data_IF_723586197740
#
_entry.id   IF_723586197740
#
_cell.length_a   1.000
_cell.length_b   1.000
_cell.length_c   1.000
_cell.angle_alpha   90.00
_cell.angle_beta   90.00
_cell.angle_gamma   90.00
#
_symmetry.space_group_name_H-M   'P 1'
#
loop_
_entity.id
_entity.type
_entity.pdbx_description
1 polymer ?
#
# COMPACT_ATOMS: atom_id res chain seq x y z
N UNK A 1 1.14 4.98 -11.08
CA UNK A 1 0.78 6.07 -11.27
C UNK A 1 0.72 6.86 -10.13
N UNK A 2 1.52 7.49 -8.96
CA UNK A 2 0.32 7.62 -7.51
C UNK A 2 -0.48 8.72 -7.95
N UNK A 3 -1.60 8.36 -7.30
CA UNK A 3 -2.94 9.29 -7.29
C UNK A 3 -2.70 10.61 -6.61
N UNK A 4 -3.28 11.69 -7.29
CA UNK A 4 -2.51 12.61 -6.82
C UNK A 4 -4.01 12.70 -5.44
N UNK A 5 -3.04 12.67 -3.84
CA UNK A 5 -3.62 13.31 -2.83
C UNK A 5 -4.65 14.52 -2.24
N UNK A 6 -6.00 14.37 -1.74
CA UNK A 6 -6.64 15.24 -1.44
C UNK A 6 -5.39 16.03 -0.46
N UNK A 7 -5.86 17.11 -0.07
CA UNK A 7 -5.12 18.32 0.89
C UNK A 7 -6.35 19.34 1.27
N UNK A 8 -5.87 19.75 2.59
CA UNK A 8 -6.59 21.38 2.82
C UNK A 8 -6.19 22.20 2.07
N UNK A 9 -7.37 22.73 1.74
CA UNK A 9 -6.68 24.41 0.64
C UNK A 9 -7.16 25.48 0.87
N UNK A 10 -6.66 26.92 0.64
CA UNK A 10 -7.22 28.14 0.23
C UNK A 10 -7.95 28.30 -0.31
N UNK A 11 -8.66 29.27 -0.44
CA UNK A 11 -9.60 29.63 -1.12
C UNK A 11 -8.72 30.56 -2.32
N UNK A 12 -7.35 31.02 -2.52
CA UNK A 12 -6.38 31.55 -3.52
C UNK A 12 -5.83 30.00 -4.28
N UNK A 13 -5.56 29.16 -3.74
CA UNK A 13 -5.51 28.02 -4.48
C UNK A 13 -6.62 27.09 -4.96
N UNK A 14 -7.41 27.71 -5.34
CA UNK A 14 -8.78 26.82 -5.98
C UNK A 14 -9.37 27.55 -6.82
N UNK A 15 -10.08 26.67 -7.67
CA UNK A 15 -11.12 27.09 -8.47
C UNK A 15 -12.22 26.28 -8.04
N UNK A 16 -13.64 27.10 -7.91
CA UNK A 16 -14.68 26.21 -7.66
C UNK A 16 -15.97 26.66 -8.26
N UNK A 17 -16.30 25.53 -8.70
CA UNK A 17 -17.41 25.74 -10.49
C UNK A 17 -18.44 24.99 -9.75
N UNK A 18 -19.43 25.67 -9.89
CA UNK A 18 -20.91 25.20 -9.39
C UNK A 18 -21.66 24.55 -10.56
N UNK A 19 -22.34 23.11 -10.50
CA UNK A 19 -22.84 22.46 -10.84
C UNK A 19 -23.94 21.71 -10.68
N UNK A 20 -25.59 22.41 -10.73
CA UNK A 20 -26.46 21.81 -10.08
C UNK A 20 -26.61 21.91 -8.57
N UNK A 21 -26.39 20.76 -8.02
CA UNK A 21 -26.27 20.22 -6.67
C UNK A 21 -24.79 20.24 -6.28
N UNK A 22 -23.62 20.35 -7.10
CA UNK A 22 -22.92 20.04 -7.11
C UNK A 22 -21.26 20.89 -7.03
N UNK A 23 -20.40 20.87 -5.99
CA UNK A 23 -19.45 22.06 -6.06
C UNK A 23 -17.92 21.29 -6.62
N UNK A 24 -17.32 22.02 -7.66
CA UNK A 24 -16.55 21.26 -8.67
C UNK A 24 -15.26 22.14 -7.85
N UNK A 25 -14.48 21.47 -7.44
CA UNK A 25 -12.89 21.95 -6.64
C UNK A 25 -11.89 21.67 -7.26
N UNK A 26 -11.29 22.36 -8.53
CA UNK A 26 -9.74 22.32 -8.94
C UNK A 26 -8.97 23.01 -7.84
N UNK A 27 -7.65 22.36 -7.89
CA UNK A 27 -6.56 23.09 -7.37
C UNK A 27 -5.88 23.68 -8.19
N UNK A 28 -5.45 25.43 -8.84
CA UNK A 28 -5.08 26.03 -9.79
C UNK A 28 -3.54 25.68 -10.04
N UNK A 29 -2.43 24.96 -9.22
CA UNK A 29 -1.58 24.19 -9.53
C UNK A 29 -1.33 23.17 -9.66
N UNK A 30 -2.54 22.45 -10.29
CA UNK A 30 -2.73 20.83 -10.68
C UNK A 30 -2.19 19.92 -9.02
N UNK A 31 -1.71 20.27 -8.35
CA UNK A 31 -1.64 19.67 -7.50
C UNK A 31 -2.11 18.30 -6.74
N UNK A 32 -3.40 18.93 -6.53
CA UNK A 32 -4.84 17.72 -6.69
C UNK A 32 -5.40 17.12 -7.33
N UNK A 33 -6.28 16.07 -7.36
CA UNK A 33 -7.20 15.85 -8.14
C UNK A 33 -8.42 17.24 -7.92
N UNK A 34 -9.37 16.69 -9.01
CA UNK A 34 -10.66 17.66 -9.05
C UNK A 34 -11.68 16.92 -8.31
N UNK A 35 -12.11 17.49 -7.07
CA UNK A 35 -13.49 16.84 -5.94
C UNK A 35 -14.74 17.37 -6.88
N UNK A 36 -15.66 16.44 -6.99
CA UNK A 36 -16.95 16.81 -7.27
C UNK A 36 -17.86 16.77 -5.76
N UNK A 37 -18.46 17.25 -5.11
CA UNK A 37 -18.42 17.20 -4.15
C UNK A 37 -20.64 17.91 -4.02
N UNK A 38 -20.57 16.96 -3.68
CA UNK A 38 -22.30 17.05 -3.70
C UNK A 38 -22.45 17.43 -2.20
N UNK A 39 -23.01 18.97 -2.16
CA UNK A 39 -23.49 18.95 -1.28
C UNK A 39 -25.58 19.60 -1.32
N UNK A 40 -25.74 19.46 -2.51
CA UNK A 40 -27.18 19.64 -2.65
C UNK A 40 -27.70 20.52 -2.79
N UNK A 41 -29.03 21.26 -2.41
CA UNK A 41 -29.64 22.64 -3.10
C UNK A 41 -29.05 23.73 -1.96
N UNK A 42 -28.93 23.46 -0.91
CA UNK A 42 -28.06 24.62 0.17
C UNK A 42 -27.04 25.55 -0.52
N UNK A 43 -26.20 25.02 -1.64
CA UNK A 43 -25.29 25.17 -2.13
C UNK A 43 -25.35 26.62 -2.98
N UNK A 44 -26.38 27.08 -3.52
CA UNK A 44 -27.41 27.88 -4.45
C UNK A 44 -27.15 29.65 -3.25
N UNK A 45 -26.80 29.13 -2.51
CA UNK A 45 -26.88 30.34 -1.11
C UNK A 45 -25.37 30.57 -0.31
N UNK A 46 -24.36 29.68 -0.75
CA UNK A 46 -23.31 29.50 -0.29
C UNK A 46 -22.68 30.21 -0.95
N UNK A 47 -21.58 31.32 -0.24
CA UNK A 47 -20.17 31.53 -0.44
C UNK A 47 -19.19 30.63 -1.08
N UNK A 48 -18.26 31.02 -2.23
CA UNK A 48 -17.11 29.99 -2.31
C UNK A 48 -16.65 29.52 -1.15
N UNK A 49 -16.74 30.42 -0.35
CA UNK A 49 -15.11 30.34 1.12
C UNK A 49 -16.53 29.14 1.70
N UNK A 50 -17.42 29.05 2.01
CA UNK A 50 -18.62 28.07 2.67
C UNK A 50 -18.44 27.03 1.96
N UNK A 51 -18.42 26.57 1.10
CA UNK A 51 -17.73 25.61 -0.54
C UNK A 51 -16.91 25.17 0.07
N UNK A 52 -15.57 25.86 -0.05
CA UNK A 52 -14.27 25.51 0.62
C UNK A 52 -14.31 25.14 1.86
N UNK A 53 -15.06 25.46 2.69
CA UNK A 53 -14.66 24.92 4.25
C UNK A 53 -15.30 23.34 4.10
N UNK A 54 -16.51 23.58 3.89
CA UNK A 54 -17.06 22.15 3.70
C UNK A 54 -16.04 20.55 3.26
N UNK A 55 -15.34 20.98 2.04
CA UNK A 55 -14.89 20.10 1.23
C UNK A 55 -13.71 19.89 2.43
N UNK A 56 -12.33 21.25 3.14
CA UNK A 56 -12.03 21.08 4.15
C UNK A 56 -11.97 20.40 5.04
N UNK A 57 -13.26 20.61 5.61
CA UNK A 57 -14.22 19.50 6.78
C UNK A 57 -13.72 18.06 6.35
N UNK A 58 -14.20 18.11 4.89
CA UNK A 58 -14.66 16.53 4.32
C UNK A 58 -13.00 16.15 4.42
N UNK A 59 -11.98 16.78 3.77
CA UNK A 59 -10.93 16.35 3.53
C UNK A 59 -10.19 15.85 5.18
N UNK A 60 -9.66 16.48 6.50
CA UNK A 60 -10.03 16.72 7.72
C UNK A 60 -10.48 15.45 8.40
N UNK A 61 -11.92 15.29 8.21
CA UNK A 61 -12.58 14.01 8.42
C UNK A 61 -11.63 13.09 8.06
N UNK A 62 -12.09 12.52 6.37
CA UNK A 62 -11.22 11.59 5.67
C UNK A 62 -9.43 11.39 6.44
N UNK A 63 -8.33 12.39 6.44
CA UNK A 63 -7.31 12.22 7.46
C UNK A 63 -7.52 11.68 8.84
N UNK A 64 -8.59 12.09 9.32
CA UNK A 64 -8.78 11.80 10.49
C UNK A 64 -9.02 10.11 10.86
N UNK A 65 -10.12 10.00 9.88
CA UNK A 65 -10.33 8.00 9.56
C UNK A 65 -9.56 7.68 9.47
N UNK A 66 -8.22 8.10 8.51
CA UNK A 66 -7.17 7.18 7.87
C UNK A 66 -5.85 7.33 8.87
N UNK A 67 -5.92 8.34 9.67
CA UNK A 67 -5.07 8.41 10.66
C UNK A 67 -5.30 7.36 12.16
N UNK A 68 -6.71 7.88 12.52
CA UNK A 68 -7.05 6.51 13.21
C UNK A 68 -7.15 5.50 13.01
N UNK A 69 -7.53 4.79 11.47
CA UNK A 69 -7.77 3.42 10.99
C UNK A 69 -6.39 2.62 11.83
N UNK A 70 -6.62 1.99 12.44
CA UNK A 70 -5.28 1.36 12.75
C UNK A 70 -5.36 -0.24 12.12
N UNK A 71 -4.88 -0.51 11.12
CA UNK A 71 -5.08 -1.92 10.90
C UNK A 71 -3.80 -2.55 11.32
N UNK A 72 -3.98 -3.68 12.01
CA UNK A 72 -3.83 -4.71 12.45
C UNK A 72 -3.15 -5.37 11.31
N UNK A 73 -2.09 -5.98 10.80
CA UNK A 73 -1.63 -6.78 9.87
C UNK A 73 -2.23 -8.51 10.67
N UNK A 74 -2.86 -9.40 9.74
CA UNK A 74 -3.19 -11.04 10.56
C UNK A 74 -1.88 -11.88 10.15
N UNK A 75 -1.26 -12.32 10.70
CA UNK A 75 0.07 -13.37 10.72
C UNK A 75 -0.87 -15.02 11.04
N UNK A 76 -0.67 -15.70 9.90
CA UNK A 76 -1.20 -16.59 10.17
C UNK A 76 -0.36 -17.62 10.85
N UNK A 77 -0.68 -18.42 12.16
CA UNK A 77 0.09 -18.92 13.27
C UNK A 77 0.76 -19.94 12.10
N UNK A 78 2.27 -20.18 12.94
CA UNK A 78 2.79 -21.27 12.69
C UNK A 78 2.72 -22.80 12.38
N UNK A 79 3.19 -23.01 11.35
CA UNK A 79 2.49 -24.47 11.13
C UNK A 79 0.79 -24.56 10.11
N UNK A 80 0.46 -23.62 10.03
CA UNK A 80 -1.03 -23.28 9.41
C UNK A 80 -0.56 -22.89 7.82
N UNK A 81 -1.72 -23.66 6.87
CA UNK A 81 -1.44 -22.80 5.30
C UNK A 81 -0.97 -21.33 5.70
N UNK A 82 -0.51 -20.69 5.35
CA UNK A 82 -0.13 -18.89 4.60
C UNK A 82 -0.73 -18.94 3.11
N UNK A 83 -1.17 -20.28 2.56
CA UNK A 83 -1.65 -19.91 0.89
C UNK A 83 -2.89 -20.96 0.68
N UNK A 84 -3.45 -20.48 0.10
CA UNK A 84 -4.54 -21.47 -0.80
C UNK A 84 -4.92 -21.19 -1.89
N UNK A 85 -4.87 -22.19 -2.61
CA UNK A 85 -5.39 -21.73 -4.25
C UNK A 85 -6.85 -21.67 -4.84
N UNK A 86 -6.78 -20.72 -5.27
CA UNK A 86 -8.13 -19.85 -5.74
C UNK A 86 -8.77 -20.37 -7.48
N UNK A 87 -9.13 -21.62 -7.16
CA UNK A 87 -9.34 -22.00 -8.27
C UNK A 87 -10.32 -21.06 -9.60
N UNK A 88 -10.45 -20.21 -9.45
CA UNK A 88 -11.51 -19.42 -10.63
C UNK A 88 -10.93 -18.54 -11.06
N UNK A 89 -9.09 -18.13 -10.27
CA UNK A 89 -8.73 -16.86 -11.25
C UNK A 89 -6.76 -17.93 -11.28
N UNK A 90 -6.95 -19.20 -11.35
CA UNK A 90 -5.95 -19.99 -11.22
C UNK A 90 -4.61 -19.16 -10.92
N UNK A 91 -4.91 -19.17 -9.51
CA UNK A 91 -3.53 -18.47 -8.70
C UNK A 91 -3.62 -18.98 -7.41
N UNK A 92 -2.40 -19.05 -6.72
CA UNK A 92 -2.28 -19.20 -5.18
C UNK A 92 -2.90 -17.63 -4.27
N UNK A 93 -3.24 -17.65 -3.73
CA UNK A 93 -3.90 -16.10 -2.45
C UNK A 93 -3.36 -16.31 -1.31
N UNK A 94 -2.99 -15.16 -0.42
CA UNK A 94 -2.28 -15.27 1.24
C UNK A 94 -4.01 -15.36 1.56
N UNK A 95 -3.81 -16.33 2.76
CA UNK A 95 -4.32 -16.06 4.15
C UNK A 95 -4.37 -15.15 4.88
N UNK A 96 -3.37 -14.40 5.32
CA UNK A 96 -2.54 -13.40 6.15
C UNK A 96 -2.39 -12.12 5.48
N UNK A 97 -2.21 -11.54 5.94
CA UNK A 97 -1.20 -9.83 5.65
C UNK A 97 0.04 -10.17 6.08
N UNK A 98 0.92 -11.36 6.89
CA UNK A 98 2.19 -11.68 6.66
C UNK A 98 2.27 -12.90 5.93
N UNK A 99 3.54 -12.88 5.33
CA UNK A 99 4.08 -13.82 4.71
C UNK A 99 5.40 -14.18 5.09
N UNK A 100 5.38 -15.56 5.07
CA UNK A 100 7.09 -15.96 5.58
C UNK A 100 7.35 -16.40 4.71
N UNK A 101 8.37 -16.21 3.62
CA UNK A 101 9.41 -16.84 2.96
C UNK A 101 10.51 -17.07 2.90
N UNK A 102 10.63 -17.85 2.02
CA UNK A 102 12.49 -18.43 1.73
C UNK A 102 12.77 -18.28 0.58
N UNK A 103 14.00 -17.34 0.18
CA UNK A 103 14.27 -17.02 -0.75
C UNK A 103 15.20 -17.56 -1.42
N UNK A 104 15.19 -18.56 -2.70
CA UNK A 104 16.01 -19.62 -3.36
C UNK A 104 16.59 -18.49 -4.45
N UNK A 105 18.09 -19.08 -5.06
CA UNK A 105 18.44 -18.93 -6.42
C UNK A 105 18.27 -19.81 -7.02
N UNK A 106 17.57 -19.51 -8.20
CA UNK A 106 17.24 -20.24 -9.31
C UNK A 106 17.84 -19.95 -10.61
N UNK A 107 19.23 -20.87 -10.30
CA UNK A 107 20.15 -20.28 -11.81
C UNK A 107 19.56 -20.74 -13.04
N UNK A 108 19.25 -20.05 -14.34
CA UNK A 108 19.01 -20.40 -15.35
C UNK A 108 20.03 -19.93 -16.03
N UNK A 109 20.05 -20.60 -17.46
CA UNK A 109 21.39 -20.11 -18.41
C UNK A 109 20.99 -18.77 -18.53
N UNK A 110 20.27 -18.10 -18.21
CA UNK A 110 19.85 -16.61 -18.68
C UNK A 110 19.94 -15.55 -17.67
N UNK A 111 20.94 -16.16 -16.45
CA UNK A 111 20.83 -15.16 -15.09
C UNK A 111 20.24 -15.98 -13.56
N UNK A 112 20.73 -15.58 -12.78
CA UNK A 112 20.20 -15.79 -11.50
C UNK A 112 18.53 -15.52 -11.30
N UNK A 113 17.55 -15.66 -10.93
CA UNK A 113 16.25 -15.45 -10.99
C UNK A 113 15.36 -16.22 -9.20
N UNK A 114 14.75 -15.14 -8.81
CA UNK A 114 14.73 -15.74 -7.29
C UNK A 114 13.19 -16.65 -7.34
N UNK A 115 13.58 -17.72 -6.83
CA UNK A 115 11.90 -18.39 -6.36
C UNK A 115 12.16 -18.15 -5.25
N UNK A 116 10.65 -18.03 -4.56
CA UNK A 116 10.16 -18.20 -3.51
C UNK A 116 9.38 -19.04 -3.38
N UNK A 117 9.68 -19.87 -1.98
CA UNK A 117 8.92 -20.76 -1.20
C UNK A 117 8.09 -20.09 0.09
N UNK A 118 7.40 -20.74 -0.41
CA UNK A 118 6.15 -20.45 1.11
C UNK A 118 5.53 -21.77 1.16
N UNK A 119 5.02 -22.37 2.34
CA UNK A 119 3.81 -23.64 2.84
C UNK A 119 4.69 -24.75 1.62
N UNK A 120 5.99 -25.23 1.58
CA UNK A 120 6.83 -26.10 0.89
C UNK A 120 6.12 -25.95 -0.42
N UNK A 121 5.91 -25.15 -0.78
CA UNK A 121 5.26 -24.12 -2.51
C UNK A 121 6.38 -23.67 -3.05
N UNK A 122 7.06 -24.16 -4.01
CA UNK A 122 8.30 -23.36 -4.72
C UNK A 122 7.37 -22.29 -6.17
N UNK A 123 7.20 -20.63 -5.69
CA UNK A 123 7.00 -19.78 -6.99
C UNK A 123 7.55 -19.25 -7.58
N UNK A 124 7.87 -19.15 -8.93
CA UNK A 124 8.13 -18.26 -9.46
C UNK A 124 8.22 -17.03 -9.50
N UNK A 125 8.70 -15.82 -9.88
CA UNK A 125 8.71 -14.75 -9.39
C UNK A 125 7.54 -14.45 -10.10
N UNK A 126 7.08 -14.52 -11.16
CA UNK A 126 6.08 -14.92 -12.21
C UNK A 126 4.59 -14.83 -11.33
N UNK A 127 4.77 -16.37 -10.51
CA UNK A 127 3.71 -16.27 -9.97
C UNK A 127 3.10 -15.57 -8.45
N UNK A 128 4.38 -15.38 -7.98
CA UNK A 128 4.75 -14.79 -6.92
C UNK A 128 3.65 -13.64 -6.83
N UNK A 129 4.54 -12.95 -8.34
CA UNK A 129 3.90 -11.41 -8.52
C UNK A 129 2.64 -11.48 -8.77
N UNK A 130 2.28 -12.51 -9.30
CA UNK A 130 0.92 -12.47 -9.58
C UNK A 130 -0.37 -12.75 -8.45
N UNK A 131 0.20 -13.09 -7.50
CA UNK A 131 -0.18 -13.66 -6.09
C UNK A 131 -0.64 -12.04 -5.65
N UNK A 132 0.66 -11.28 -5.31
CA UNK A 132 0.43 -10.12 -4.48
C UNK A 132 -0.63 -9.01 -5.28
N UNK A 133 -0.90 -9.55 -6.42
CA UNK A 133 -2.66 -8.39 -6.89
C UNK A 133 -3.64 -8.42 -5.81
N UNK A 134 -3.40 -9.62 -5.01
CA UNK A 134 -4.65 -9.59 -4.07
C UNK A 134 -4.74 -7.96 -3.47
N UNK A 135 -3.36 -7.91 -2.98
CA UNK A 135 -3.37 -6.54 -2.33
C UNK A 135 -2.84 -5.09 -3.48
N UNK A 136 -3.73 -5.13 -4.54
CA UNK A 136 -3.71 -4.22 -5.57
C UNK A 136 -4.13 -2.61 -4.99
N UNK A 137 -3.15 -1.62 -5.19
CA UNK A 137 -3.16 -0.29 -3.96
C UNK A 137 -3.08 -0.35 -2.60
N UNK A 138 -2.19 -1.10 -2.09
CA UNK A 138 -2.03 -1.14 -0.92
C UNK A 138 -0.04 -0.95 -1.08
N UNK A 139 0.51 -0.88 0.25
CA UNK A 139 1.88 -0.42 0.68
C UNK A 139 2.29 -1.65 1.00
N UNK A 140 3.73 -2.51 0.51
CA UNK A 140 4.27 -3.83 1.21
C UNK A 140 5.74 -3.08 2.12
N UNK A 141 5.65 -3.52 2.85
CA UNK A 141 7.50 -3.64 3.69
C UNK A 141 8.06 -5.17 3.93
N UNK A 142 9.36 -4.95 3.15
CA UNK A 142 9.85 -6.34 3.23
C UNK A 142 11.09 -6.50 4.13
N UNK A 143 10.91 -7.14 5.17
CA UNK A 143 11.88 -7.52 6.04
C UNK A 143 12.97 -8.87 5.57
N UNK A 144 14.13 -8.76 5.86
CA UNK A 144 15.16 -9.51 5.74
C UNK A 144 15.62 -10.50 6.98
N UNK A 145 15.25 -11.85 7.27
CA UNK A 145 15.96 -12.15 8.00
C UNK A 145 16.50 -13.59 8.08
N UNK A 146 17.68 -14.39 8.62
CA UNK A 146 17.75 -15.75 8.88
C UNK A 146 16.76 -16.58 8.39
N UNK A 147 16.52 -17.70 7.99
CA UNK A 147 15.37 -18.86 7.68
C UNK A 147 15.07 -19.21 9.35
N UNK A 148 15.71 -19.53 10.54
CA UNK A 148 15.97 -20.01 11.16
C UNK A 148 15.07 -19.26 12.04
N UNK A 149 14.65 -17.52 11.69
CA UNK A 149 14.01 -16.63 12.53
C UNK A 149 12.98 -16.07 11.99
N UNK A 150 12.04 -16.49 10.75
CA UNK A 150 10.97 -16.41 10.07
C UNK A 150 10.04 -16.98 11.06
N UNK A 151 9.60 -17.38 11.73
CA UNK A 151 8.83 -17.39 12.95
C UNK A 151 8.51 -16.39 13.94
N UNK A 152 9.45 -15.62 14.53
CA UNK A 152 9.42 -14.91 14.91
C UNK A 152 9.07 -13.26 14.19
N UNK A 153 8.63 -12.38 15.01
CA UNK A 153 8.52 -11.06 14.86
C UNK A 153 10.21 -10.07 14.66
N UNK A 154 10.44 -10.01 13.76
CA UNK A 154 11.70 -9.05 13.31
C UNK A 154 11.86 -7.91 14.30
N UNK A 155 12.91 -7.73 15.02
CA UNK A 155 13.17 -6.34 15.42
C UNK A 155 13.71 -5.52 14.23
N UNK A 156 12.96 -4.54 14.53
CA UNK A 156 13.51 -3.18 13.39
C UNK A 156 14.53 -2.12 13.59
N UNK A 157 15.01 -1.74 13.64
CA UNK A 157 16.26 -0.58 13.92
C UNK A 157 16.09 0.45 12.56
N UNK A 158 15.66 1.71 12.73
CA UNK A 158 15.76 2.71 11.67
C UNK A 158 16.87 3.36 11.93
N UNK A 159 17.29 3.08 11.02
CA UNK A 159 19.24 3.68 10.59
C UNK A 159 19.58 3.42 9.33
N UNK A 160 20.91 4.27 9.14
CA UNK A 160 21.50 4.19 8.19
C UNK A 160 22.34 2.79 7.87
N UNK A 161 22.50 2.20 7.19
CA UNK A 161 23.68 1.22 6.51
C UNK A 161 25.36 1.86 6.92
N UNK A 162 25.82 1.08 7.48
CA UNK A 162 27.15 1.17 7.41
C UNK A 162 27.46 0.49 6.67
N UNK A 163 28.14 1.46 5.53
CA UNK A 163 28.46 1.28 4.17
C UNK A 163 29.70 -0.17 4.69
N UNK A 164 30.80 -0.48 5.35
CA UNK A 164 31.78 -1.01 5.42
C UNK A 164 31.68 -2.60 6.22
N UNK A 165 30.19 -2.42 6.66
CA UNK A 165 30.02 -3.69 7.63
C UNK A 165 29.19 -5.02 7.12
N UNK A 166 28.57 -4.69 5.66
CA UNK A 166 27.64 -5.65 5.33
C UNK A 166 27.76 -6.47 4.07
N UNK A 167 29.10 -6.25 3.15
CA UNK A 167 29.89 -6.89 2.78
C UNK A 167 30.84 -8.33 3.26
N UNK A 168 30.57 -8.51 4.58
CA UNK A 168 31.93 -9.71 5.35
C UNK A 168 30.62 -10.12 5.41
N UNK A 169 29.17 -10.63 5.35
CA UNK A 169 28.71 -12.01 5.74
C UNK A 169 28.74 -12.93 4.46
N UNK A 170 30.31 -13.39 4.54
CA UNK A 170 30.64 -14.53 3.62
C UNK A 170 29.48 -15.73 3.94
N UNK A 171 29.06 -16.03 2.67
CA UNK A 171 28.28 -17.19 2.54
C UNK A 171 29.26 -18.63 2.72
N UNK A 172 29.70 -19.06 4.29
CA UNK A 172 30.51 -20.09 4.70
C UNK A 172 29.81 -21.30 5.03
N UNK A 173 29.01 -22.01 4.49
CA UNK A 173 29.41 -23.23 4.61
C UNK A 173 28.04 -24.03 3.89
#
# INVERSE_FOLDING_TARGET
MRRKKQRVARLDEVQITREDDVAVIAFLDGSGPTTHLHIGPKMREMSDAEILQEYNECVMAQEFLAATYYRVAVEIPPGQPQLRYFARGDQWVPRGDVLRCVIHDCGSDSGSQAAIEIDDQELSIEEFGRMLTTYAGWGMRICFVPEDQLEREPEIEVREPNDEADYCRDWDE
#
